data_IF_692210025272
#
_entry.id   IF_692210025272
#
_cell.length_a   1.000
_cell.length_b   1.000
_cell.length_c   1.000
_cell.angle_alpha   90.00
_cell.angle_beta   90.00
_cell.angle_gamma   90.00
#
_symmetry.space_group_name_H-M   'P 1'
#
loop_
_entity.id
_entity.type
_entity.pdbx_description
1 polymer ?
#
# COMPACT_ATOMS: atom_id res chain seq x y z
N UNK A 1 -12.66 -20.42 6.85
CA UNK A 1 -14.23 -19.99 6.06
C UNK A 1 -14.82 -20.54 4.91
N UNK A 2 -14.26 -20.65 3.48
CA UNK A 2 -14.64 -21.08 2.24
C UNK A 2 -14.60 -22.37 2.67
N UNK A 3 -13.47 -22.96 3.42
CA UNK A 3 -13.66 -24.57 3.44
C UNK A 3 -14.99 -25.23 3.86
N UNK A 4 -15.49 -24.50 5.14
CA UNK A 4 -16.87 -24.41 6.31
C UNK A 4 -18.31 -24.28 5.33
N UNK A 5 -17.67 -23.13 4.12
CA UNK A 5 -19.34 -22.40 3.63
C UNK A 5 -19.08 -21.78 2.57
N UNK A 6 -18.52 -23.11 1.82
CA UNK A 6 -17.97 -22.63 0.17
C UNK A 6 -19.72 -22.28 -0.20
N UNK A 7 -20.85 -22.69 -0.25
CA UNK A 7 -21.81 -22.21 -0.76
C UNK A 7 -22.28 -20.83 -0.44
N UNK A 8 -21.70 -19.93 0.57
CA UNK A 8 -22.14 -18.94 1.11
C UNK A 8 -21.39 -17.65 0.33
N UNK A 9 -20.77 -18.42 -0.63
CA UNK A 9 -20.23 -16.85 -1.81
C UNK A 9 -21.32 -17.71 -2.94
N UNK A 10 -22.64 -16.58 -3.73
CA UNK A 10 -22.90 -17.17 -4.66
C UNK A 10 -22.47 -17.17 -5.84
N UNK A 11 -21.37 -15.81 -5.85
CA UNK A 11 -20.49 -15.09 -6.84
C UNK A 11 -19.46 -15.90 -7.60
N UNK A 12 -19.81 -16.27 -8.53
CA UNK A 12 -18.64 -17.75 -8.94
C UNK A 12 -17.19 -16.32 -9.20
N UNK A 13 -17.44 -15.52 -9.97
CA UNK A 13 -16.34 -14.92 -9.79
C UNK A 13 -15.32 -13.89 -8.76
N UNK A 14 -16.08 -13.41 -7.62
CA UNK A 14 -15.95 -13.49 -6.27
C UNK A 14 -15.15 -14.57 -5.38
N UNK A 15 -15.55 -15.74 -5.70
CA UNK A 15 -15.17 -16.85 -5.13
C UNK A 15 -13.76 -17.63 -5.68
N UNK A 16 -13.80 -16.94 -7.41
CA UNK A 16 -12.55 -17.53 -7.87
C UNK A 16 -11.51 -16.20 -7.41
N UNK A 17 -11.68 -15.06 -7.13
CA UNK A 17 -10.73 -14.05 -6.45
C UNK A 17 -10.29 -14.41 -5.21
N UNK A 18 -11.12 -14.70 -4.43
CA UNK A 18 -10.95 -15.24 -2.73
C UNK A 18 -10.12 -16.61 -3.29
N UNK A 19 -10.23 -17.15 -4.07
CA UNK A 19 -9.29 -18.53 -4.28
C UNK A 19 -7.95 -18.49 -4.57
N UNK A 20 -7.64 -17.06 -5.28
CA UNK A 20 -6.18 -16.57 -5.93
C UNK A 20 -5.10 -15.91 -4.83
N UNK A 21 -4.38 -16.61 -4.84
CA UNK A 21 -3.08 -16.10 -3.81
C UNK A 21 -2.27 -14.82 -4.32
N UNK A 22 -2.92 -14.40 -6.00
CA UNK A 22 -2.17 -13.89 -6.01
C UNK A 22 -2.61 -12.14 -5.71
N UNK A 23 -4.14 -12.63 -5.57
CA UNK A 23 -5.27 -11.37 -5.39
C UNK A 23 -4.40 -10.78 -3.84
N UNK A 24 -4.15 -11.81 -2.61
CA UNK A 24 -3.57 -11.69 -1.37
C UNK A 24 -2.46 -11.05 -1.13
N UNK A 25 -1.10 -11.42 -1.92
CA UNK A 25 0.11 -10.88 -2.35
C UNK A 25 -0.05 -9.80 -2.73
N UNK A 26 -0.99 -9.16 -3.67
CA UNK A 26 -0.62 -7.33 -4.39
C UNK A 26 -1.72 -6.71 -3.58
N UNK A 27 -2.92 -7.02 -2.76
CA UNK A 27 -3.40 -6.75 -1.00
C UNK A 27 -2.47 -6.32 0.27
N UNK A 28 -1.30 -7.50 -0.27
CA UNK A 28 -0.26 -6.96 0.97
C UNK A 28 0.64 -5.74 0.34
N UNK A 29 1.27 -6.02 -0.77
CA UNK A 29 1.84 -4.95 -1.24
C UNK A 29 1.71 -3.90 -1.48
N UNK A 30 -0.25 -3.88 -1.63
CA UNK A 30 -0.31 -1.89 -1.50
C UNK A 30 -0.49 -1.78 0.35
N UNK A 31 -0.73 -2.45 0.76
CA UNK A 31 -1.03 -2.00 2.73
C UNK A 31 0.30 -1.98 2.92
N UNK A 32 1.47 -2.78 2.48
CA UNK A 32 2.92 -2.03 2.82
C UNK A 32 3.26 -0.61 2.43
N UNK A 33 2.70 -0.33 1.33
CA UNK A 33 3.00 1.25 1.04
C UNK A 33 2.45 2.33 1.45
N UNK A 34 0.79 1.50 1.55
CA UNK A 34 -0.24 2.35 2.56
C UNK A 34 0.53 2.91 3.99
N UNK A 35 1.20 1.68 4.79
CA UNK A 35 1.35 1.91 5.72
C UNK A 35 1.85 3.08 6.30
N UNK A 36 3.29 3.57 6.19
CA UNK A 36 3.75 4.97 6.61
C UNK A 36 2.94 5.97 5.53
N UNK A 37 1.82 5.99 4.82
CA UNK A 37 0.99 7.14 4.66
C UNK A 37 0.51 7.31 5.57
N UNK A 38 -0.65 6.30 6.30
CA UNK A 38 -1.37 6.43 7.51
C UNK A 38 -0.56 6.58 8.68
N UNK A 39 0.61 6.17 9.14
CA UNK A 39 1.35 6.65 10.18
C UNK A 39 1.39 8.06 9.90
N UNK A 40 2.12 8.33 9.03
CA UNK A 40 2.37 9.97 8.66
C UNK A 40 1.06 10.87 8.85
N UNK A 41 -0.01 10.48 7.82
CA UNK A 41 -1.15 11.39 8.35
C UNK A 41 -2.12 11.23 9.74
N UNK A 42 -1.68 9.95 10.64
CA UNK A 42 -1.96 9.93 12.21
C UNK A 42 -1.47 10.85 12.80
N UNK A 43 0.21 11.51 12.69
CA UNK A 43 1.18 11.91 13.24
C UNK A 43 0.74 13.41 12.89
N UNK A 44 0.77 13.59 11.84
CA UNK A 44 0.19 15.00 11.10
C UNK A 44 -1.08 15.74 11.90
N UNK A 45 -2.34 14.95 12.07
CA UNK A 45 -3.63 14.85 12.27
C UNK A 45 -3.32 15.00 14.07
N UNK A 46 -2.72 14.25 14.61
CA UNK A 46 -2.44 14.90 16.65
C UNK A 46 -2.16 15.43 16.56
N UNK A 47 -1.47 16.20 15.61
CA UNK A 47 -0.38 18.02 15.82
C UNK A 47 0.85 16.91 16.85
N UNK A 48 1.05 15.93 16.81
CA UNK A 48 2.52 15.64 17.20
C UNK A 48 3.77 15.30 16.18
N UNK A 49 3.58 15.97 15.09
CA UNK A 49 5.08 15.68 13.96
C UNK A 49 5.85 17.14 14.15
N UNK A 50 6.92 16.94 13.83
CA UNK A 50 7.53 17.70 13.83
C UNK A 50 8.19 17.86 12.40
N UNK A 51 8.84 18.67 11.76
CA UNK A 51 9.45 18.31 10.81
C UNK A 51 9.85 17.12 10.17
N UNK A 52 11.15 16.83 11.41
CA UNK A 52 11.60 15.22 11.47
C UNK A 52 11.07 13.90 11.40
N UNK A 53 9.36 14.39 11.57
CA UNK A 53 8.79 13.44 11.53
C UNK A 53 8.28 13.21 10.46
N UNK A 54 7.60 14.29 9.66
CA UNK A 54 7.61 14.69 8.00
C UNK A 54 8.40 13.98 7.44
N UNK A 55 9.91 14.21 7.51
CA UNK A 55 10.64 13.76 6.72
C UNK A 55 11.50 12.31 6.74
N UNK A 56 11.23 11.49 8.08
CA UNK A 56 11.16 10.10 8.10
C UNK A 56 9.85 9.41 7.56
N UNK A 57 8.74 10.00 7.86
CA UNK A 57 7.74 9.83 6.73
C UNK A 57 7.88 9.60 5.44
N UNK A 58 8.64 10.72 5.00
CA UNK A 58 9.15 10.48 3.21
C UNK A 58 9.82 9.36 3.14
N UNK A 59 10.73 9.10 4.04
CA UNK A 59 11.92 8.18 3.86
C UNK A 59 11.38 6.96 3.94
N UNK A 60 10.65 6.51 4.76
CA UNK A 60 9.72 5.39 4.65
C UNK A 60 9.18 4.95 3.71
N UNK A 61 8.24 6.50 3.09
CA UNK A 61 7.16 5.97 2.07
C UNK A 61 8.20 5.31 0.45
N UNK A 62 9.18 6.31 0.58
CA UNK A 62 10.36 5.85 -0.63
C UNK A 62 11.06 4.39 -0.55
N UNK A 63 11.07 3.96 0.89
CA UNK A 63 11.55 3.13 1.24
C UNK A 63 10.53 1.92 1.01
N UNK A 64 9.20 2.03 1.07
CA UNK A 64 8.19 1.23 1.13
C UNK A 64 8.25 0.95 -1.14
N UNK A 65 8.20 2.03 -1.85
CA UNK A 65 8.18 2.35 -2.97
C UNK A 65 9.01 1.15 -3.59
N UNK A 66 10.55 1.49 -3.14
CA UNK A 66 11.05 0.41 -3.58
C UNK A 66 11.52 -1.14 -3.45
N UNK A 67 10.91 -1.03 -2.54
CA UNK A 67 10.44 -2.93 -1.77
C UNK A 67 9.70 -3.44 -2.94
N UNK A 68 8.75 -2.70 -3.66
CA UNK A 68 8.01 -3.26 -4.60
C UNK A 68 8.80 -3.65 -6.09
N UNK A 69 8.28 -5.08 -6.49
CA UNK A 69 9.19 -5.91 -7.32
C UNK A 69 9.43 -4.46 -8.65
N UNK A 70 10.42 -4.81 -9.82
CA UNK A 70 10.59 -4.17 -11.07
C UNK A 70 9.50 -4.58 -12.08
N UNK A 71 9.09 -6.12 -11.76
CA UNK A 71 8.00 -6.27 -12.18
C UNK A 71 6.62 -6.02 -12.50
N UNK A 72 6.11 -5.32 -11.52
CA UNK A 72 4.98 -4.29 -11.01
C UNK A 72 5.01 -3.21 -12.21
N UNK A 73 3.59 -3.64 -13.22
CA UNK A 73 3.73 -2.26 -13.74
C UNK A 73 3.25 -0.67 -13.48
N UNK A 74 2.69 -0.77 -11.78
CA UNK A 74 3.02 0.39 -11.38
C UNK A 74 3.92 0.95 -10.59
N UNK A 75 4.92 0.75 -10.43
CA UNK A 75 6.38 0.90 -9.48
C UNK A 75 6.40 2.29 -10.18
N UNK A 76 6.83 2.01 -11.90
CA UNK A 76 7.33 3.76 -12.50
C UNK A 76 6.56 4.80 -12.06
N UNK A 77 4.75 4.55 -12.07
CA UNK A 77 4.09 6.10 -11.94
C UNK A 77 4.19 5.68 -10.24
N UNK A 78 4.48 5.12 -9.39
CA UNK A 78 4.83 5.15 -7.75
C UNK A 78 6.07 5.78 -7.82
N UNK A 79 7.06 6.06 -8.03
CA UNK A 79 8.25 6.49 -8.24
C UNK A 79 8.29 8.24 -8.81
N UNK A 80 7.39 8.48 -10.03
CA UNK A 80 7.53 9.36 -10.79
C UNK A 80 6.34 10.48 -9.81
N UNK A 81 5.27 9.47 -9.29
CA UNK A 81 4.66 10.72 -8.54
C UNK A 81 5.13 11.10 -7.40
N UNK A 82 5.67 9.92 -6.62
CA UNK A 82 6.71 10.48 -5.44
C UNK A 82 8.01 11.86 -5.82
N UNK A 83 8.53 11.70 -6.60
CA UNK A 83 9.78 12.92 -7.39
C UNK A 83 9.01 14.24 -7.51
N UNK A 84 7.93 14.15 -8.17
CA UNK A 84 7.01 15.20 -8.41
C UNK A 84 7.04 15.73 -7.51
N UNK A 85 5.62 15.40 -6.00
CA UNK A 85 5.71 16.37 -4.77
C UNK A 85 6.81 16.02 -4.19
N UNK A 86 7.85 15.58 -3.90
CA UNK A 86 9.09 15.71 -3.08
C UNK A 86 9.65 17.55 -3.36
N UNK A 87 9.41 17.33 -5.03
CA UNK A 87 10.00 18.52 -5.67
C UNK A 87 8.98 19.97 -5.53
N UNK A 88 8.15 19.44 -4.99
CA UNK A 88 6.34 21.05 -4.70
C UNK A 88 7.23 21.43 -3.10
N UNK A 89 8.10 20.98 -2.55
CA UNK A 89 8.45 21.12 -0.91
C UNK A 89 9.96 21.84 -1.12
#
# INVERSE_FOLDING_TARGET
>A
ILENHASAISNITVFNLIQDENFYIKCRQISTILKPIKELTNCLEAKMANLANTFIGLIKLAASINQVEDSNIWKSNLIANFNRRFYEI
#
